data_IF_768326483497
#
_entry.id   IF_768326483497
#
_cell.length_a   1.000
_cell.length_b   1.000
_cell.length_c   1.000
_cell.angle_alpha   90.00
_cell.angle_beta   90.00
_cell.angle_gamma   90.00
#
_symmetry.space_group_name_H-M   'P 1'
#
loop_
_entity.id
_entity.type
_entity.pdbx_description
1 polymer ?
#
# COMPACT_ATOMS: atom_id res chain seq x y z
N UNK A 1 -9.60 -9.78 25.92
CA UNK A 1 -8.62 -10.34 24.78
C UNK A 1 -7.64 -8.53 25.17
N UNK A 2 -6.84 -8.16 25.32
CA UNK A 2 -6.25 -6.82 25.72
C UNK A 2 -6.66 -5.85 24.68
N UNK A 3 -6.79 -4.64 24.72
CA UNK A 3 -7.03 -3.82 23.75
C UNK A 3 -6.47 -3.85 22.59
N UNK A 4 -5.24 -4.18 22.57
CA UNK A 4 -4.11 -4.08 21.44
C UNK A 4 -4.29 -4.92 20.77
N UNK A 5 -4.83 -6.33 20.96
CA UNK A 5 -5.32 -7.32 20.51
C UNK A 5 -6.63 -7.29 19.79
N UNK A 6 -7.60 -6.79 20.25
CA UNK A 6 -8.62 -5.94 19.31
C UNK A 6 -8.22 -5.32 18.69
N UNK A 7 -7.80 -4.29 18.18
CA UNK A 7 -7.34 -3.35 17.70
C UNK A 7 -6.25 -3.95 16.03
N UNK A 8 -5.71 -5.48 16.38
CA UNK A 8 -5.17 -6.35 15.65
C UNK A 8 -5.96 -6.67 14.85
N UNK A 9 -6.95 -7.20 15.82
CA UNK A 9 -8.19 -8.43 15.20
C UNK A 9 -9.49 -7.17 14.39
N UNK A 10 -9.34 -5.89 14.49
CA UNK A 10 -10.09 -5.09 13.49
C UNK A 10 -9.04 -4.28 12.35
N UNK A 11 -7.62 -3.94 12.59
CA UNK A 11 -6.86 -3.81 11.40
C UNK A 11 -6.55 -5.23 10.60
N UNK A 12 -6.71 -6.63 10.94
CA UNK A 12 -6.77 -7.71 9.99
C UNK A 12 -8.00 -7.57 9.34
N UNK A 13 -9.35 -7.69 10.02
CA UNK A 13 -10.63 -7.43 9.26
C UNK A 13 -10.89 -6.56 8.63
N UNK A 14 -10.34 -5.50 8.77
CA UNK A 14 -10.55 -4.52 7.42
C UNK A 14 -9.61 -4.79 6.44
N UNK A 15 -8.32 -4.80 6.57
CA UNK A 15 -7.41 -5.58 5.58
C UNK A 15 -7.78 -6.36 4.88
N UNK A 16 -8.31 -7.39 5.26
CA UNK A 16 -8.84 -8.73 4.60
C UNK A 16 -9.92 -8.40 3.63
N UNK A 17 -10.68 -7.58 3.96
CA UNK A 17 -11.69 -6.61 3.01
C UNK A 17 -10.93 -5.74 2.05
N UNK A 18 -10.12 -5.83 2.32
CA UNK A 18 -8.76 -4.54 1.02
C UNK A 18 -8.55 -5.56 0.00
N UNK A 19 -7.93 -6.99 0.77
CA UNK A 19 -7.27 -8.16 -0.57
C UNK A 19 -9.00 -9.07 -0.79
N UNK A 20 -10.22 -9.45 0.40
CA UNK A 20 -11.21 -9.71 -1.05
C UNK A 20 -11.29 -8.41 -2.04
N UNK A 21 -11.11 -7.40 -1.95
CA UNK A 21 -11.74 -5.97 -3.05
C UNK A 21 -10.91 -6.72 -4.32
N UNK A 22 -9.54 -7.80 -4.32
CA UNK A 22 -9.14 -7.99 -5.88
C UNK A 22 -10.05 -9.02 -6.06
N UNK A 23 -11.06 -9.54 -5.44
CA UNK A 23 -12.41 -10.58 -6.61
C UNK A 23 -12.85 -9.47 -7.10
N UNK A 24 -12.69 -8.04 -7.26
CA UNK A 24 -13.52 -7.44 -8.34
C UNK A 24 -12.50 -7.10 -9.52
N UNK A 25 -11.54 -7.58 -9.30
CA UNK A 25 -10.25 -7.84 -10.94
C UNK A 25 -10.22 -8.88 -11.43
N UNK A 26 -10.53 -8.55 -12.94
CA UNK A 26 -9.95 -9.50 -13.80
C UNK A 26 -9.03 -10.52 -13.34
N UNK A 27 -9.01 -11.90 -13.43
CA UNK A 27 -7.90 -13.08 -13.24
C UNK A 27 -7.40 -13.10 -14.55
N UNK A 28 -5.80 -12.71 -14.60
CA UNK A 28 -4.83 -12.90 -15.94
C UNK A 28 -4.80 -14.72 -16.08
N UNK A 29 -5.44 -15.06 -16.81
CA UNK A 29 -4.82 -16.67 -17.48
C UNK A 29 -4.19 -16.60 -18.42
N UNK A 30 -3.50 -15.92 -18.97
CA UNK A 30 -2.30 -15.69 -19.89
C UNK A 30 -0.83 -16.54 -19.63
N UNK A 31 -0.56 -16.56 -18.57
CA UNK A 31 1.13 -16.99 -17.96
C UNK A 31 0.66 -18.27 -17.49
N UNK A 32 -0.66 -18.68 -16.94
CA UNK A 32 -1.17 -19.92 -16.50
C UNK A 32 -0.89 -20.85 -17.41
N UNK A 33 -0.35 -21.79 -16.55
CA UNK A 33 -0.01 -22.74 -17.93
C UNK A 33 -1.37 -23.76 -17.92
N UNK A 34 -1.90 -24.50 -19.58
CA UNK A 34 -2.82 -25.14 -19.94
C UNK A 34 -3.28 -26.36 -18.78
N UNK A 35 -2.57 -27.01 -18.51
CA UNK A 35 -2.45 -28.04 -17.70
C UNK A 35 -3.27 -27.86 -16.27
N UNK A 36 -3.14 -26.22 -16.02
CA UNK A 36 -3.66 -26.03 -14.50
C UNK A 36 -5.14 -25.43 -14.73
N UNK A 37 -5.51 -24.85 -15.95
CA UNK A 37 -6.39 -24.01 -16.40
C UNK A 37 -7.39 -25.42 -16.68
N UNK A 38 -6.72 -26.38 -16.97
CA UNK A 38 -7.51 -27.69 -17.04
C UNK A 38 -8.51 -28.35 -15.86
N UNK A 39 -7.32 -28.28 -14.71
CA UNK A 39 -7.89 -28.67 -13.36
C UNK A 39 -8.32 -27.98 -12.54
N UNK A 40 -8.32 -26.90 -12.97
CA UNK A 40 -8.92 -25.51 -11.83
C UNK A 40 -9.65 -24.61 -12.78
N UNK A 41 -10.82 -24.35 -11.84
CA UNK A 41 -11.42 -22.81 -12.79
C UNK A 41 -10.76 -21.86 -12.41
N UNK A 42 -11.40 -20.83 -13.15
CA UNK A 42 -10.75 -19.26 -13.53
C UNK A 42 -10.87 -19.14 -11.51
N UNK A 43 -11.82 -19.22 -11.14
CA UNK A 43 -13.05 -18.22 -9.79
C UNK A 43 -11.80 -19.38 -8.79
N UNK A 44 -11.28 -20.65 -8.90
CA UNK A 44 -10.80 -21.11 -7.71
C UNK A 44 -9.39 -20.50 -7.82
N UNK A 45 -8.91 -20.39 -9.07
CA UNK A 45 -7.15 -19.82 -9.52
C UNK A 45 -7.44 -18.65 -8.15
N UNK A 46 -8.27 -17.51 -8.50
CA UNK A 46 -8.90 -16.02 -8.11
C UNK A 46 -8.75 -16.07 -6.65
N UNK A 47 -9.61 -17.29 -6.00
CA UNK A 47 -9.66 -17.61 -4.52
C UNK A 47 -8.43 -17.61 -4.12
N UNK A 48 -7.44 -18.86 -4.80
CA UNK A 48 -6.47 -19.00 -4.06
C UNK A 48 -4.73 -18.11 -3.92
N UNK A 49 -5.13 -16.94 -5.20
CA UNK A 49 -4.45 -15.84 -5.09
C UNK A 49 -4.38 -14.76 -4.21
N UNK A 50 -5.67 -15.03 -3.44
CA UNK A 50 -5.80 -14.18 -1.68
C UNK A 50 -5.21 -14.72 -0.91
N UNK A 51 -4.85 -15.93 -1.07
CA UNK A 51 -3.49 -16.81 0.59
C UNK A 51 -2.74 -16.00 0.57
N UNK A 52 -1.79 -15.57 -0.33
CA UNK A 52 -0.66 -15.09 -0.21
C UNK A 52 -1.03 -13.65 0.22
N UNK A 53 -1.42 -12.36 -0.07
CA UNK A 53 -1.55 -11.38 0.21
C UNK A 53 -2.32 -11.11 1.81
N UNK A 54 -3.74 -12.54 2.32
CA UNK A 54 -3.83 -12.50 3.36
C UNK A 54 -2.62 -13.27 4.77
N UNK A 55 -2.18 -14.03 3.98
CA UNK A 55 -0.85 -14.38 4.86
C UNK A 55 0.33 -13.53 5.51
N UNK A 56 0.30 -12.15 3.84
CA UNK A 56 1.38 -11.33 4.11
C UNK A 56 0.86 -10.12 5.15
N UNK A 57 -1.03 -9.80 5.11
CA UNK A 57 -1.28 -9.11 6.20
C UNK A 57 -1.54 -9.78 7.57
N UNK A 58 -1.76 -11.01 7.73
CA UNK A 58 -1.92 -11.63 8.80
C UNK A 58 -0.33 -11.09 9.38
N UNK A 59 0.92 -11.59 8.82
CA UNK A 59 1.97 -11.29 9.03
C UNK A 59 2.55 -9.86 9.78
N UNK A 60 2.03 -8.96 8.73
CA UNK A 60 2.06 -7.24 8.90
C UNK A 60 1.98 -6.94 10.02
N UNK A 61 0.08 -6.91 10.13
CA UNK A 61 -0.69 -6.45 11.37
C UNK A 61 -0.36 -7.18 12.63
N UNK A 62 0.45 -8.28 13.19
CA UNK A 62 1.00 -8.68 13.99
C UNK A 62 1.82 -8.25 14.21
N UNK A 63 3.05 -8.21 13.47
CA UNK A 63 4.19 -7.14 13.86
C UNK A 63 3.77 -6.18 13.93
N UNK A 64 3.22 -5.24 12.86
CA UNK A 64 2.96 -3.85 13.60
C UNK A 64 2.18 -3.34 14.55
N UNK A 65 0.67 -4.37 15.43
CA UNK A 65 0.33 -4.40 16.42
C UNK A 65 1.62 -4.82 17.38
N UNK A 66 2.41 -5.46 17.85
CA UNK A 66 3.36 -5.62 18.73
C UNK A 66 4.15 -4.62 18.81
N UNK A 67 4.42 -3.48 18.09
CA UNK A 67 5.74 -3.13 17.88
C UNK A 67 5.25 -1.40 17.56
N UNK A 68 4.55 -0.75 17.00
CA UNK A 68 4.04 0.80 17.18
C UNK A 68 3.94 1.20 18.29
N UNK A 69 3.46 0.97 19.34
CA UNK A 69 3.57 1.58 20.05
C UNK A 69 5.45 1.87 20.98
N UNK A 70 6.01 0.65 20.79
CA UNK A 70 7.01 0.89 20.98
C UNK A 70 8.07 1.89 20.75
N UNK A 71 7.70 2.53 19.16
CA UNK A 71 8.52 3.21 18.28
C UNK A 71 7.64 4.34 17.72
N UNK A 72 6.70 4.60 18.49
CA UNK A 72 5.47 5.90 19.05
C UNK A 72 5.33 6.29 17.72
N UNK A 73 5.02 5.22 17.19
CA UNK A 73 3.32 5.26 15.86
C UNK A 73 2.16 5.33 16.49
N UNK A 74 1.23 5.27 15.86
CA UNK A 74 -0.17 5.68 16.79
C UNK A 74 -1.12 5.24 15.28
N UNK A 75 -2.26 4.45 16.14
CA UNK A 75 -3.62 4.09 15.11
C UNK A 75 -4.70 5.09 15.80
N UNK A 76 -4.71 6.58 15.89
CA UNK A 76 -5.29 7.35 16.37
C UNK A 76 -6.78 6.54 16.52
N UNK A 77 -7.27 6.76 15.17
CA UNK A 77 -8.99 7.02 15.18
C UNK A 77 -9.47 5.70 15.72
N UNK A 78 -8.88 4.46 14.76
CA UNK A 78 -9.58 3.14 15.05
C UNK A 78 -9.34 2.48 16.90
N UNK A 79 -7.88 2.78 17.43
CA UNK A 79 -7.79 2.65 18.51
C UNK A 79 -8.96 3.30 19.75
N UNK A 80 -9.01 4.84 19.27
CA UNK A 80 -10.29 5.41 20.01
C UNK A 80 -11.52 4.78 19.75
N UNK A 81 -12.20 4.82 18.60
CA UNK A 81 -13.40 3.92 18.19
C UNK A 81 -13.41 2.42 19.28
N UNK A 82 -12.65 1.68 19.41
CA UNK A 82 -12.16 0.42 20.14
C UNK A 82 -12.15 1.02 21.91
N UNK A 83 -12.08 1.72 22.05
CA UNK A 83 -12.69 2.50 23.46
C UNK A 83 -10.98 2.55 23.79
N UNK A 84 -10.27 2.50 23.22
CA UNK A 84 -8.47 2.63 23.41
C UNK A 84 -7.47 3.88 22.93
N UNK A 85 -8.35 4.71 23.29
CA UNK A 85 -7.82 6.89 22.85
C UNK A 85 -5.85 6.61 22.76
N UNK A 86 -5.38 6.83 22.00
CA UNK A 86 -3.95 6.70 21.87
C UNK A 86 -3.68 8.40 21.77
N UNK A 87 -2.33 9.04 21.88
CA UNK A 87 -2.02 9.73 21.56
C UNK A 87 -2.24 10.03 20.07
N UNK A 88 -2.12 11.54 19.66
CA UNK A 88 -3.07 11.45 18.31
C UNK A 88 -3.53 12.87 17.74
N UNK A 89 -3.86 12.48 16.63
CA UNK A 89 -4.48 14.09 16.15
C UNK A 89 -5.87 13.54 15.93
N UNK A 90 -6.92 14.65 15.96
CA UNK A 90 -8.44 14.73 15.90
C UNK A 90 -8.82 13.87 14.23
N UNK A 91 -9.55 13.04 13.99
CA UNK A 91 -10.08 12.70 12.98
C UNK A 91 -10.25 13.11 11.78
N UNK A 92 -10.80 14.75 12.09
CA UNK A 92 -11.15 15.78 10.97
C UNK A 92 -9.77 16.22 10.37
N UNK A 93 -8.45 16.36 11.55
CA UNK A 93 -7.04 16.56 10.71
C UNK A 93 -6.56 15.23 10.25
N UNK A 94 -6.55 14.14 10.41
CA UNK A 94 -5.95 13.27 9.85
C UNK A 94 -6.84 13.04 8.46
N UNK A 95 -7.85 13.54 7.72
CA UNK A 95 -8.59 13.73 7.03
C UNK A 95 -8.21 14.81 5.84
N UNK A 96 -7.84 16.13 6.63
CA UNK A 96 -7.33 17.12 6.00
C UNK A 96 -5.89 16.50 5.65
N UNK A 97 -5.17 16.12 6.37
CA UNK A 97 -4.09 16.31 6.01
C UNK A 97 -3.61 14.87 4.73
N UNK A 98 -4.37 14.18 4.98
CA UNK A 98 -4.82 13.09 3.88
C UNK A 98 -4.87 13.18 2.87
N UNK A 99 -6.42 13.78 2.76
CA UNK A 99 -7.09 14.36 1.40
C UNK A 99 -5.99 15.74 0.79
N UNK A 100 -5.26 16.19 1.52
CA UNK A 100 -4.42 17.19 1.13
C UNK A 100 -2.93 16.90 0.12
N UNK A 101 -2.64 15.60 1.19
CA UNK A 101 -1.22 14.86 0.47
C UNK A 101 -1.05 14.17 -0.56
N UNK A 102 -2.52 13.45 -0.40
CA UNK A 102 -3.25 12.47 -1.14
C UNK A 102 -3.30 13.20 -2.94
N UNK A 103 -3.89 14.06 -2.81
CA UNK A 103 -4.04 14.88 -3.80
C UNK A 103 -3.00 15.38 -4.63
N UNK A 104 -1.46 15.87 -3.46
CA UNK A 104 -0.44 16.15 -4.38
C UNK A 104 0.16 14.93 -4.48
N UNK A 105 0.43 13.71 -3.88
CA UNK A 105 0.79 12.55 -4.21
C UNK A 105 0.36 12.13 -5.65
N UNK A 106 -1.26 12.18 -5.67
CA UNK A 106 -1.49 12.06 -7.28
C UNK A 106 -1.07 13.06 -8.34
N UNK A 107 -1.03 14.10 -8.47
CA UNK A 107 -0.41 15.23 -9.21
C UNK A 107 1.10 14.67 -8.84
N UNK A 108 1.94 14.31 -8.42
CA UNK A 108 3.19 13.69 -8.39
C UNK A 108 3.30 12.45 -9.32
N UNK A 109 2.56 11.76 -8.96
CA UNK A 109 2.54 10.26 -10.13
C UNK A 109 2.66 10.59 -10.87
N UNK A 110 1.15 11.45 -11.75
CA UNK A 110 0.47 11.96 -12.86
C UNK A 110 1.65 12.89 -13.87
N UNK A 111 2.47 13.74 -12.71
CA UNK A 111 3.66 13.75 -12.99
C UNK A 111 4.69 13.40 -13.76
N UNK A 112 5.25 11.97 -12.92
CA UNK A 112 6.00 11.38 -13.49
C UNK A 112 5.84 10.55 -14.20
N UNK A 113 4.44 10.50 -14.33
CA UNK A 113 3.83 9.56 -16.14
C UNK A 113 3.94 10.03 -17.15
N UNK A 114 3.69 11.76 -16.85
CA UNK A 114 3.67 12.16 -18.48
C UNK A 114 5.59 12.49 -18.62
N UNK A 115 6.61 12.34 -17.59
CA UNK A 115 7.78 12.48 -17.79
C UNK A 115 8.15 11.17 -18.36
N UNK A 116 7.86 10.24 -18.68
CA UNK A 116 7.80 8.65 -19.11
C UNK A 116 7.16 8.23 -20.67
N UNK A 117 6.36 8.92 -20.31
CA UNK A 117 5.28 8.76 -21.17
C UNK A 117 5.51 8.93 -22.99
N UNK A 118 6.40 9.42 -23.20
CA UNK A 118 7.43 9.64 -24.58
C UNK A 118 8.07 8.52 -24.50
N UNK A 119 8.76 8.39 -23.96
CA UNK A 119 9.41 6.70 -24.31
C UNK A 119 8.50 5.07 -23.89
N UNK A 120 7.67 5.03 -22.66
CA UNK A 120 6.77 3.89 -22.31
C UNK A 120 5.40 4.11 -23.05
N UNK A 121 5.25 4.47 -24.16
CA UNK A 121 3.68 4.64 -24.75
C UNK A 121 3.52 3.16 -25.03
N UNK A 122 4.07 2.28 -25.44
CA UNK A 122 3.99 1.23 -25.58
C UNK A 122 3.44 0.17 -24.56
N UNK A 123 4.02 0.35 -23.57
CA UNK A 123 4.21 -0.33 -22.16
C UNK A 123 3.10 -0.05 -21.52
N UNK A 124 3.01 1.39 -21.36
CA UNK A 124 1.90 2.24 -20.69
C UNK A 124 0.72 1.33 -21.57
N UNK A 125 0.86 1.35 -22.63
CA UNK A 125 -0.91 0.86 -23.36
C UNK A 125 -0.98 -0.48 -22.78
N UNK A 126 0.15 -1.41 -23.15
CA UNK A 126 0.04 -3.30 -22.68
C UNK A 126 -0.43 -3.12 -21.18
N UNK A 127 0.22 -2.31 -20.20
CA UNK A 127 0.03 -2.30 -18.74
C UNK A 127 -1.63 -2.23 -18.53
N UNK A 128 -2.30 -0.81 -19.32
CA UNK A 128 -3.85 -0.43 -19.23
C UNK A 128 -4.57 -1.73 -19.70
N UNK A 129 -4.25 -2.04 -20.92
CA UNK A 129 -5.02 -3.40 -21.57
C UNK A 129 -5.43 -4.83 -20.69
N UNK A 130 -4.10 -4.92 -19.91
CA UNK A 130 -4.02 -6.10 -18.98
C UNK A 130 -4.59 -6.25 -17.98
N UNK A 131 -3.92 -4.76 -16.81
CA UNK A 131 -4.10 -4.89 -15.32
C UNK A 131 -5.64 -3.43 -15.33
N UNK A 132 -6.78 -4.01 -15.36
CA UNK A 132 -7.24 -2.72 -15.29
C UNK A 132 -8.29 -3.27 -13.83
N UNK A 133 -7.20 -2.39 -12.94
CA UNK A 133 -7.72 -2.71 -11.52
C UNK A 133 -9.34 -1.55 -10.97
N UNK A 134 -10.04 -2.55 -10.86
CA UNK A 134 -11.43 -2.05 -10.37
C UNK A 134 -11.44 -0.23 -9.30
N UNK A 135 -12.25 0.37 -9.10
CA UNK A 135 -11.64 1.35 -8.08
C UNK A 135 -12.45 0.86 -6.73
N UNK A 136 -13.01 -0.48 -6.70
CA UNK A 136 -13.28 -1.12 -5.49
C UNK A 136 -11.77 -1.41 -5.18
N UNK A 137 -10.92 -2.58 -5.80
CA UNK A 137 -9.98 -2.83 -5.97
C UNK A 137 -8.40 -1.46 -5.21
N UNK A 138 -8.71 -0.51 -5.99
CA UNK A 138 -7.89 0.65 -5.56
C UNK A 138 -7.53 1.22 -4.35
N UNK A 139 -8.99 1.05 -3.72
CA UNK A 139 -9.51 1.91 -2.72
C UNK A 139 -9.56 0.01 -1.38
N UNK A 140 -9.39 -0.16 -1.69
CA UNK A 140 -9.71 -1.46 -0.72
C UNK A 140 -8.07 -2.24 -0.35
N UNK A 141 -7.47 -2.89 -1.73
CA UNK A 141 -6.29 -3.11 -1.42
C UNK A 141 -5.04 -2.03 -1.52
N UNK A 142 -5.17 -1.41 -2.44
CA UNK A 142 -4.13 0.45 -2.52
C UNK A 142 -4.26 0.76 -0.96
N UNK A 143 -5.44 1.57 -1.55
CA UNK A 143 -5.71 2.49 0.02
C UNK A 143 -5.75 1.70 1.44
N UNK A 144 -6.21 0.77 1.50
CA UNK A 144 -6.30 -0.16 2.89
C UNK A 144 -5.01 -0.87 3.06
N UNK A 145 -5.11 -2.12 2.42
CA UNK A 145 -4.28 -3.19 2.24
C UNK A 145 -2.66 -2.86 2.53
N UNK A 146 -2.20 -2.41 1.12
CA UNK A 146 -1.36 -2.01 1.55
C UNK A 146 -0.54 -1.07 2.48
N UNK A 147 -1.38 -0.20 2.81
CA UNK A 147 -0.62 0.74 3.81
C UNK A 147 -0.40 -0.23 5.24
N UNK A 148 -1.55 -1.52 5.65
CA UNK A 148 -1.20 -2.03 6.47
C UNK A 148 -0.08 -3.18 6.30
N UNK A 149 0.31 -3.69 5.11
CA UNK A 149 1.40 -4.20 4.80
C UNK A 149 2.47 -3.17 4.93
N UNK A 150 3.05 -2.09 4.24
CA UNK A 150 4.11 -1.13 3.84
C UNK A 150 4.19 -0.72 5.52
N UNK A 151 3.22 0.16 5.71
CA UNK A 151 3.34 1.67 6.62
C UNK A 151 2.89 0.64 8.29
N UNK A 152 1.89 0.29 8.46
CA UNK A 152 1.72 -0.73 9.44
C UNK A 152 2.25 -1.53 10.16
N UNK A 153 2.78 -2.94 9.47
CA UNK A 153 3.49 -3.90 9.32
C UNK A 153 5.23 -3.45 9.18
N UNK A 154 5.55 -3.18 7.95
CA UNK A 154 7.01 -2.75 7.38
C UNK A 154 7.69 -1.79 7.84
N UNK A 155 7.13 -0.61 8.09
CA UNK A 155 8.09 0.64 8.22
C UNK A 155 7.75 0.81 9.72
N UNK A 156 7.10 0.06 10.62
CA UNK A 156 6.93 0.00 11.42
C UNK A 156 7.68 -0.84 12.25
N UNK A 157 8.39 -2.28 12.15
CA UNK A 157 9.71 -3.04 12.03
C UNK A 157 10.63 -2.37 11.76
N UNK A 158 10.95 -2.06 9.99
CA UNK A 158 12.06 -1.23 10.05
C UNK A 158 12.59 -0.06 11.42
N UNK A 159 11.35 0.76 11.52
CA UNK A 159 11.96 1.87 12.75
C UNK A 159 12.29 0.90 13.96
N UNK A 160 11.64 -0.26 14.39
CA UNK A 160 12.10 -0.77 15.72
C UNK A 160 13.65 -1.04 15.65
N UNK A 161 13.82 -2.46 14.41
CA UNK A 161 14.86 -2.48 14.69
C UNK A 161 16.07 -1.47 14.15
N UNK A 162 16.07 -0.06 13.76
CA UNK A 162 17.23 0.85 13.74
C UNK A 162 17.25 0.89 15.22
N UNK A 163 15.55 1.28 15.99
CA UNK A 163 15.73 1.72 17.20
C UNK A 163 16.68 0.69 18.34
N UNK A 164 16.30 -0.43 18.35
CA UNK A 164 16.90 -1.57 18.90
C UNK A 164 18.48 -1.39 18.68
N UNK A 165 19.29 -1.42 17.56
CA UNK A 165 20.48 -1.01 17.06
C UNK A 165 20.64 0.49 17.89
N UNK A 166 20.52 1.19 17.48
CA UNK A 166 21.08 2.40 17.49
C UNK A 166 20.30 3.28 19.12
N UNK A 167 19.49 2.45 19.65
CA UNK A 167 18.98 2.92 20.89
C UNK A 167 18.23 4.29 20.85
N UNK A 168 18.69 4.70 19.69
CA UNK A 168 17.43 6.14 19.59
C UNK A 168 16.59 6.41 18.43
N UNK A 169 15.47 6.89 19.59
CA UNK A 169 14.51 7.36 18.04
C UNK A 169 14.47 8.38 18.09
N UNK A 170 15.02 8.95 16.58
CA UNK A 170 15.28 10.54 16.28
C UNK A 170 14.59 10.51 15.16
N UNK A 171 14.68 11.56 13.98
CA UNK A 171 14.09 11.67 12.80
C UNK A 171 14.52 10.95 11.76
N UNK A 172 16.38 10.49 12.21
CA UNK A 172 16.50 9.93 11.09
C UNK A 172 16.45 8.54 11.10
N UNK A 173 15.89 7.76 12.42
CA UNK A 173 15.79 6.55 12.22
C UNK A 173 14.23 6.79 11.58
N UNK A 174 13.12 7.46 11.55
CA UNK A 174 12.33 7.18 10.52
C UNK A 174 12.29 7.76 9.31
N UNK A 175 12.79 8.29 9.01
CA UNK A 175 13.36 8.69 7.40
C UNK A 175 13.97 7.59 6.96
N UNK A 176 14.90 7.03 7.78
CA UNK A 176 15.57 5.81 6.91
C UNK A 176 14.51 4.75 6.94
N UNK A 177 13.55 4.59 7.42
CA UNK A 177 12.26 3.63 7.51
C UNK A 177 11.29 3.61 6.88
N UNK A 178 11.26 5.13 6.21
CA UNK A 178 10.35 5.67 5.50
C UNK A 178 10.81 5.60 3.74
N UNK A 179 12.28 6.22 3.48
CA UNK A 179 12.81 5.88 2.53
C UNK A 179 12.59 4.17 1.78
N UNK A 180 13.14 3.31 2.92
CA UNK A 180 13.29 2.22 2.75
C UNK A 180 12.12 1.07 2.23
N UNK A 181 10.99 1.24 3.23
CA UNK A 181 9.43 1.13 3.09
C UNK A 181 8.99 1.05 1.80
N UNK A 182 9.12 2.70 1.55
CA UNK A 182 9.03 3.45 0.10
C UNK A 182 9.93 2.86 -1.37
N UNK A 183 10.71 2.73 -1.10
CA UNK A 183 11.55 1.65 -2.25
C UNK A 183 11.19 0.23 -2.22
N UNK A 184 11.01 -0.57 -0.95
CA UNK A 184 10.44 -1.81 -1.17
C UNK A 184 8.90 -1.62 -1.72
N UNK A 185 8.27 -0.56 -1.76
CA UNK A 185 6.56 -0.67 -2.05
C UNK A 185 6.66 -0.54 -3.24
N UNK A 186 7.78 0.37 -4.20
CA UNK A 186 7.77 0.45 -5.58
C UNK A 186 7.78 -0.63 -6.06
N UNK A 187 9.37 -1.93 -5.51
CA UNK A 187 10.18 -2.70 -5.86
C UNK A 187 8.99 -4.15 -5.77
N UNK A 188 8.22 -4.02 -4.88
CA UNK A 188 6.73 -4.72 -4.57
C UNK A 188 5.55 -5.17 -5.42
N UNK A 189 5.64 -3.78 -6.74
CA UNK A 189 4.82 -3.54 -7.87
C UNK A 189 5.51 -4.39 -9.22
N UNK A 190 6.87 -4.62 -8.79
CA UNK A 190 7.23 -5.61 -10.16
C UNK A 190 6.80 -6.41 -10.60
N UNK A 191 6.44 -7.69 -9.73
CA UNK A 191 5.82 -8.73 -9.97
C UNK A 191 4.56 -8.45 -11.42
N UNK A 192 3.89 -7.54 -10.56
CA UNK A 192 2.40 -7.38 -11.93
C UNK A 192 3.42 -6.84 -13.32
N UNK A 193 4.36 -6.08 -13.35
CA UNK A 193 4.73 -5.50 -14.34
C UNK A 193 5.09 -7.01 -15.19
N UNK A 194 6.23 -7.90 -14.58
CA UNK A 194 6.17 -9.48 -15.30
C UNK A 194 5.47 -10.30 -15.46
N UNK A 195 4.13 -10.43 -14.39
CA UNK A 195 3.06 -11.22 -15.17
C UNK A 195 2.22 -10.36 -16.68
N UNK A 196 2.80 -9.35 -17.30
CA UNK A 196 2.26 -8.71 -18.25
C UNK A 196 3.59 -8.99 -19.02
N UNK A 197 4.49 -7.97 -19.38
CA UNK A 197 5.70 -7.72 -19.87
C UNK A 197 7.07 -9.19 -19.41
N UNK A 198 7.40 -9.91 -20.02
CA UNK A 198 8.31 -10.86 -19.80
C UNK A 198 9.71 -10.00 -19.95
N UNK A 199 10.12 -8.98 -20.51
CA UNK A 199 11.85 -8.38 -20.49
C UNK A 199 11.19 -6.84 -20.21
N UNK A 200 11.01 -6.30 -19.56
CA UNK A 200 11.06 -4.71 -18.80
C UNK A 200 11.87 -4.32 -18.97
N UNK A 201 12.43 -2.93 -20.10
CA UNK A 201 13.60 -2.50 -20.36
C UNK A 201 13.97 -1.93 -18.94
N UNK A 202 14.76 -1.14 -18.32
CA UNK A 202 14.98 -0.65 -17.11
C UNK A 202 14.83 0.60 -16.61
N UNK A 203 14.31 1.86 -18.17
CA UNK A 203 13.40 2.57 -18.03
C UNK A 203 12.06 2.41 -17.27
N UNK A 204 10.76 1.14 -17.96
CA UNK A 204 9.99 1.03 -16.93
C UNK A 204 9.82 0.98 -15.76
N UNK A 205 11.46 -0.11 -15.22
CA UNK A 205 11.35 -0.57 -13.98
C UNK A 205 11.66 0.54 -13.15
N UNK A 206 12.32 1.60 -13.64
CA UNK A 206 12.76 3.08 -12.89
C UNK A 206 11.36 3.89 -12.61
N UNK A 207 10.66 3.69 -13.53
CA UNK A 207 9.18 4.68 -13.71
C UNK A 207 8.24 4.28 -12.66
N UNK A 208 8.10 2.62 -12.78
CA UNK A 208 7.39 2.23 -11.60
C UNK A 208 7.86 2.24 -10.01
N UNK A 209 9.33 1.83 -9.45
CA UNK A 209 9.66 2.25 -8.45
C UNK A 209 10.00 3.74 -7.96
N UNK A 210 10.22 4.42 -8.92
CA UNK A 210 9.74 5.73 -8.68
C UNK A 210 9.00 6.48 -8.27
N UNK A 211 7.79 6.06 -9.36
CA UNK A 211 6.29 6.68 -8.90
C UNK A 211 5.70 6.02 -7.41
N UNK A 212 6.17 5.05 -7.20
CA UNK A 212 5.55 4.60 -6.11
C UNK A 212 6.08 4.61 -4.71
N UNK A 213 7.83 4.89 -5.02
CA UNK A 213 8.56 5.47 -3.76
C UNK A 213 7.64 6.55 -3.58
N UNK A 214 8.01 7.34 -4.56
CA UNK A 214 7.58 9.01 -4.31
C UNK A 214 6.29 9.10 -4.16
N UNK A 215 5.35 8.41 -3.94
CA UNK A 215 3.67 8.33 -3.09
C UNK A 215 3.91 8.01 -1.85
N UNK A 216 5.00 6.51 -1.54
CA UNK A 216 5.25 6.00 -0.50
C UNK A 216 6.08 6.65 0.68
N UNK A 217 7.07 7.51 0.09
CA UNK A 217 7.64 8.59 1.25
C UNK A 217 6.28 9.50 1.69
N UNK A 218 5.67 10.01 0.94
CA UNK A 218 4.46 11.16 1.40
C UNK A 218 3.63 9.96 2.58
N UNK A 219 3.40 9.26 2.33
CA UNK A 219 2.42 8.12 3.04
C UNK A 219 3.09 7.57 4.21
N UNK A 220 3.92 7.46 4.38
CA UNK A 220 5.20 7.00 5.46
C UNK A 220 5.63 8.16 6.48
N UNK A 221 5.54 9.37 5.92
CA UNK A 221 5.23 10.71 6.83
C UNK A 221 4.60 10.95 7.19
N UNK A 222 2.97 10.41 6.27
CA UNK A 222 1.37 10.99 7.14
C UNK A 222 1.18 9.79 8.26
N UNK A 223 1.65 8.39 8.27
CA UNK A 223 1.65 7.45 9.28
C UNK A 223 2.57 8.05 10.32
N UNK A 224 4.21 8.21 10.05
CA UNK A 224 4.85 9.07 11.57
C UNK A 224 3.56 10.31 12.24
N UNK A 225 3.70 11.03 11.21
CA UNK A 225 3.29 12.51 11.57
C UNK A 225 1.87 12.60 12.26
N UNK A 226 0.92 11.68 11.53
CA UNK A 226 -0.81 12.23 11.70
C UNK A 226 -1.39 10.81 11.35
N UNK A 227 -0.49 9.49 12.29
CA UNK A 227 -1.65 8.21 12.34
C UNK A 227 -1.77 7.17 11.03
N UNK A 228 -2.23 6.11 11.12
CA UNK A 228 -1.96 5.69 9.97
C UNK A 228 -3.11 5.78 9.27
N UNK A 229 -4.33 6.01 9.40
CA UNK A 229 -5.91 6.13 8.98
C UNK A 229 -5.71 7.59 8.01
N UNK A 230 -4.69 8.82 8.42
CA UNK A 230 -4.36 9.49 7.49
C UNK A 230 -3.34 9.20 6.28
N UNK A 231 -2.16 7.85 6.35
CA UNK A 231 -1.87 7.45 5.37
C UNK A 231 -2.65 6.93 3.84
N UNK A 232 -3.69 5.95 4.65
CA UNK A 232 -4.79 5.37 4.81
C UNK A 232 -5.31 6.21 3.23
N UNK A 233 -5.93 7.60 4.31
CA UNK A 233 -6.71 8.20 3.22
C UNK A 233 -6.07 9.05 2.25
N UNK A 234 -4.82 9.18 2.27
CA UNK A 234 -4.17 9.85 0.98
C UNK A 234 -3.69 8.90 0.25
N UNK A 235 -3.68 7.80 0.33
CA UNK A 235 -3.36 6.71 -0.78
C UNK A 235 -5.19 6.39 -1.05
N UNK A 236 -6.23 6.39 -0.90
CA UNK A 236 -7.42 6.61 -1.45
C UNK A 236 -7.16 8.06 -2.68
N UNK A 237 -6.82 9.13 -1.74
CA UNK A 237 -7.16 9.77 -2.85
C UNK A 237 -5.59 10.36 -3.58
N UNK A 238 -5.07 10.11 -3.43
CA UNK A 238 -3.87 9.27 -4.94
C UNK A 238 -4.39 9.32 -5.75
N UNK A 239 -5.36 7.50 -5.58
CA UNK A 239 -6.19 7.29 -6.70
C UNK A 239 -7.40 7.80 -7.16
N UNK A 240 -8.19 8.25 -6.55
CA UNK A 240 -8.78 9.35 -7.02
C UNK A 240 -8.15 10.44 -7.87
N UNK A 241 -7.28 11.12 -7.78
CA UNK A 241 -6.89 12.12 -8.05
C UNK A 241 -6.56 11.32 -9.17
N UNK A 242 -5.72 11.03 -9.65
CA UNK A 242 -5.31 10.49 -10.51
C UNK A 242 -6.35 9.45 -11.79
N UNK A 243 -7.51 9.13 -10.90
CA UNK A 243 -8.77 8.69 -11.74
C UNK A 243 -9.01 10.03 -12.63
N UNK A 244 -9.55 10.94 -11.47
CA UNK A 244 -9.81 12.33 -12.48
C UNK A 244 -8.86 12.68 -13.14
N UNK A 245 -7.97 13.38 -13.18
CA UNK A 245 -6.34 13.43 -14.07
C UNK A 245 -6.64 12.91 -15.25
N UNK A 246 -7.02 11.70 -15.42
CA UNK A 246 -7.24 10.70 -16.24
C UNK A 246 -8.08 10.84 -17.48
N UNK A 247 -9.06 12.05 -17.08
CA UNK A 247 -10.02 12.30 -17.85
C UNK A 247 -10.23 13.87 -18.18
N UNK A 248 -8.83 14.74 -17.86
CA UNK A 248 -8.43 15.82 -18.49
C UNK A 248 -7.61 16.18 -19.71
#
# INVERSE_FOLDING_TARGET
MSKKIKLGFALFFIGSLGVASLLTVDFPTDKIPQEVLRQFSKDTLKYLSLINPILLLCFAVAVGTALYEKVNLSVPTLSSILGYPEKGISFLKQIKFGIFIGILSGVVTAIISLAFQSVLAKEFKLLENKIELTLIAKLGYGGITEELLLRFGFMTLLVWVIFKISKKLNNVAYWIAIVFSAVLFGIGHLPVVYSVISQPNAYLLSYIIIGNAMAGVLFGWLYWKKGLESAMIAHIFSHLTMIVLSFL
#
